data_IF_960264759705
#
_entry.id   IF_960264759705
#
_cell.length_a   1.000
_cell.length_b   1.000
_cell.length_c   1.000
_cell.angle_alpha   90.00
_cell.angle_beta   90.00
_cell.angle_gamma   90.00
#
_symmetry.space_group_name_H-M   'P 1'
#
loop_
_entity.id
_entity.type
_entity.pdbx_description
1 polymer ?
#
# COMPACT_ATOMS: atom_id res chain seq x y z
N UNK A 1 18.01 0.18 -5.55
CA UNK A 1 16.80 -0.46 -5.41
C UNK A 1 16.12 -0.03 -6.72
N UNK A 2 15.69 -0.34 -7.61
CA UNK A 2 14.85 0.22 -8.52
C UNK A 2 13.21 -1.18 -8.99
N UNK A 3 11.95 -0.20 -8.60
CA UNK A 3 10.57 -0.58 -8.51
C UNK A 3 9.44 0.54 -9.01
N UNK A 4 8.86 0.08 -9.86
CA UNK A 4 8.10 0.63 -10.22
C UNK A 4 6.32 0.30 -9.35
N UNK A 5 6.36 1.69 -8.44
CA UNK A 5 4.93 1.40 -7.82
C UNK A 5 3.59 2.36 -8.42
N UNK A 6 2.88 1.03 -8.03
CA UNK A 6 1.24 1.58 -8.83
C UNK A 6 0.41 1.63 -7.94
N UNK A 7 -0.65 2.43 -7.66
CA UNK A 7 -1.88 2.63 -7.07
C UNK A 7 -2.88 1.54 -6.90
N UNK A 8 -3.20 1.28 -8.77
CA UNK A 8 -4.18 0.40 -8.88
C UNK A 8 -3.94 -0.86 -9.06
N UNK A 9 -4.94 -1.97 -9.31
CA UNK A 9 -4.49 -3.33 -9.77
C UNK A 9 -4.57 -3.07 -11.44
N UNK A 10 -4.98 -2.36 -11.70
CA UNK A 10 -5.64 -2.08 -13.24
C UNK A 10 -4.24 -1.12 -13.67
N UNK A 11 -3.71 -0.46 -12.63
CA UNK A 11 -2.36 0.27 -13.29
C UNK A 11 -0.88 -0.94 -13.40
N UNK A 12 -1.10 -2.13 -12.39
CA UNK A 12 -0.53 -2.96 -12.82
C UNK A 12 -1.08 -3.71 -13.60
N UNK A 13 -2.50 -3.87 -14.46
CA UNK A 13 -2.57 -4.61 -15.34
C UNK A 13 -1.94 -3.72 -16.50
N UNK A 14 -1.77 -2.53 -16.73
CA UNK A 14 -1.53 -1.39 -17.86
C UNK A 14 0.30 -1.90 -18.24
N UNK A 15 0.25 -2.18 -16.73
CA UNK A 15 2.15 -2.51 -16.53
C UNK A 15 2.39 -3.99 -16.88
N UNK A 16 1.72 -4.47 -17.10
CA UNK A 16 2.07 -6.06 -16.81
C UNK A 16 0.76 -6.97 -18.55
N UNK A 17 0.39 -6.39 -19.28
CA UNK A 17 -0.52 -6.66 -20.18
C UNK A 17 0.50 -6.98 -21.54
N UNK A 18 0.65 -8.72 -21.61
CA UNK A 18 1.55 -8.82 -23.24
C UNK A 18 0.14 -9.44 -24.10
N UNK A 19 0.42 -8.91 -25.44
CA UNK A 19 -0.52 -9.21 -26.36
C UNK A 19 -0.52 -10.74 -26.33
N UNK A 20 -2.11 -11.13 -26.46
CA UNK A 20 -2.14 -12.39 -26.52
C UNK A 20 -1.19 -13.33 -28.09
N UNK A 21 -0.19 -12.98 -28.46
CA UNK A 21 0.10 -13.34 -30.02
C UNK A 21 1.74 -12.98 -28.91
N UNK A 22 2.40 -14.14 -29.33
CA UNK A 22 3.97 -14.46 -28.94
C UNK A 22 4.72 -14.03 -28.22
N UNK A 23 6.37 -14.03 -28.34
CA UNK A 23 7.12 -13.22 -27.71
C UNK A 23 7.47 -12.18 -28.05
N UNK A 24 7.41 -11.27 -27.63
CA UNK A 24 8.39 -9.47 -27.85
C UNK A 24 7.87 -8.82 -29.04
N UNK A 25 6.50 -8.03 -28.55
CA UNK A 25 6.04 -7.10 -29.37
C UNK A 25 6.65 -5.90 -28.17
N UNK A 26 8.14 -5.40 -28.52
CA UNK A 26 8.75 -4.53 -27.82
C UNK A 26 8.02 -3.10 -27.61
N UNK A 27 7.15 -2.93 -28.87
CA UNK A 27 6.17 -1.40 -28.63
C UNK A 27 4.92 -1.48 -27.88
N UNK A 28 4.88 -2.37 -27.01
CA UNK A 28 4.20 -2.11 -25.96
C UNK A 28 4.69 -1.56 -24.88
N UNK A 29 3.71 -0.38 -23.97
CA UNK A 29 3.70 -0.04 -22.33
C UNK A 29 5.23 0.83 -22.07
N UNK A 30 5.96 0.58 -20.99
CA UNK A 30 7.12 1.42 -20.68
C UNK A 30 8.28 1.00 -21.64
N UNK A 31 8.46 -0.77 -22.23
CA UNK A 31 9.65 -0.76 -22.88
C UNK A 31 8.93 -0.06 -24.63
N UNK A 32 7.89 0.09 -24.85
CA UNK A 32 7.64 1.20 -25.79
C UNK A 32 8.08 2.48 -25.55
N UNK A 33 7.88 3.04 -24.68
CA UNK A 33 7.84 4.30 -24.25
C UNK A 33 9.56 4.18 -23.66
N UNK A 34 9.86 2.87 -23.78
CA UNK A 34 11.76 3.52 -23.55
C UNK A 34 12.59 3.38 -24.87
N UNK A 35 12.05 2.31 -25.71
CA UNK A 35 12.34 2.36 -27.13
C UNK A 35 12.21 3.75 -27.86
N UNK A 36 10.94 4.35 -27.75
CA UNK A 36 10.45 5.51 -28.69
C UNK A 36 11.45 6.75 -27.80
N UNK A 37 12.13 7.09 -26.88
CA UNK A 37 13.17 7.57 -25.91
C UNK A 37 14.41 7.47 -26.43
N UNK A 38 14.89 6.34 -26.87
CA UNK A 38 16.44 5.36 -27.15
C UNK A 38 16.62 5.14 -26.32
N UNK A 39 15.89 4.62 -25.18
CA UNK A 39 16.16 4.01 -23.66
C UNK A 39 15.46 2.83 -23.93
N UNK A 40 15.67 1.80 -24.71
CA UNK A 40 14.89 0.35 -24.30
C UNK A 40 15.24 -0.51 -23.28
N UNK A 41 14.09 -0.44 -22.39
CA UNK A 41 14.37 -1.07 -21.16
C UNK A 41 14.56 -2.98 -21.29
N UNK A 42 15.57 -3.44 -21.01
CA UNK A 42 16.42 -4.40 -21.58
C UNK A 42 16.32 -5.44 -19.95
N UNK A 43 16.25 -5.13 -19.20
CA UNK A 43 16.48 -5.43 -18.02
C UNK A 43 14.73 -5.48 -16.83
N UNK A 44 14.64 -6.58 -16.42
CA UNK A 44 13.08 -7.43 -15.47
C UNK A 44 13.46 -6.15 -14.26
N UNK A 45 12.15 -5.70 -14.14
CA UNK A 45 11.96 -4.58 -13.18
C UNK A 45 11.05 -4.72 -12.10
N UNK A 46 11.20 -4.54 -10.55
CA UNK A 46 10.11 -5.35 -10.08
C UNK A 46 8.61 -3.87 -10.20
N UNK A 47 7.40 -4.96 -9.78
CA UNK A 47 6.37 -4.18 -9.82
C UNK A 47 5.63 -4.00 -8.60
N UNK A 48 5.13 -3.04 -7.61
CA UNK A 48 4.57 -3.20 -6.47
C UNK A 48 3.05 -2.17 -6.68
N UNK A 49 2.55 -3.20 -6.18
CA UNK A 49 0.59 -2.86 -6.33
C UNK A 49 0.40 -2.37 -5.25
N UNK A 50 0.40 -0.91 -4.81
CA UNK A 50 -0.31 -1.03 -3.28
C UNK A 50 -1.56 -0.82 -2.85
N UNK A 51 -2.81 -1.39 -3.89
CA UNK A 51 -3.65 -2.12 -3.57
C UNK A 51 -3.69 -3.52 -3.44
N UNK A 52 -2.42 -4.18 -3.65
CA UNK A 52 -2.04 -5.73 -3.43
C UNK A 52 -1.45 -6.05 -2.15
N UNK A 53 -0.79 -4.72 -1.39
CA UNK A 53 -0.16 -5.31 -0.28
C UNK A 53 -0.82 -4.91 1.04
N UNK A 54 -0.75 -5.52 1.96
CA UNK A 54 -1.14 -5.97 3.27
C UNK A 54 -1.49 -5.06 4.01
N UNK A 55 -1.70 -3.77 4.40
CA UNK A 55 -1.63 -2.89 5.05
C UNK A 55 -1.27 -3.39 6.69
N UNK A 56 -0.27 -2.65 7.68
CA UNK A 56 -0.27 -3.04 8.86
C UNK A 56 -1.43 -2.74 9.73
N UNK A 57 -2.17 -3.49 10.15
CA UNK A 57 -3.58 -3.46 11.26
C UNK A 57 -2.89 -2.81 12.64
N UNK A 58 -1.94 -2.20 13.22
CA UNK A 58 -1.88 -2.28 14.26
C UNK A 58 -1.84 -0.87 14.35
N UNK A 59 -1.20 -0.49 15.97
CA UNK A 59 -1.28 1.33 16.19
C UNK A 59 -0.52 1.62 15.63
N UNK A 60 -0.38 3.65 15.59
CA UNK A 60 0.57 4.47 15.42
C UNK A 60 0.77 5.06 16.74
N UNK A 61 2.12 5.57 16.63
CA UNK A 61 2.82 6.14 17.30
C UNK A 61 1.36 7.80 18.02
N UNK A 62 0.50 8.13 18.60
CA UNK A 62 -0.02 8.78 19.21
C UNK A 62 0.84 10.17 18.93
N UNK A 63 -0.05 11.60 18.45
CA UNK A 63 0.47 12.91 17.61
C UNK A 63 2.23 12.47 17.14
N UNK A 64 2.16 11.60 16.39
CA UNK A 64 3.94 11.77 15.86
C UNK A 64 3.51 11.98 14.75
N UNK A 65 3.92 13.02 13.74
CA UNK A 65 3.13 13.80 12.41
C UNK A 65 4.23 12.88 11.88
N UNK A 66 4.95 11.84 12.05
CA UNK A 66 5.81 10.87 11.35
C UNK A 66 5.12 9.42 10.84
N UNK A 67 4.01 9.81 11.32
CA UNK A 67 3.07 8.39 12.08
C UNK A 67 3.81 7.09 11.82
N UNK A 68 5.47 7.11 12.60
CA UNK A 68 5.45 6.13 13.21
C UNK A 68 4.96 4.90 13.77
N UNK A 69 5.43 3.71 13.21
CA UNK A 69 4.59 2.28 13.97
C UNK A 69 5.51 2.06 15.58
N UNK A 70 4.46 1.62 16.36
CA UNK A 70 5.34 1.36 17.79
C UNK A 70 5.28 -0.15 17.89
N UNK A 71 6.62 -0.45 17.14
CA UNK A 71 6.87 -1.75 16.77
C UNK A 71 7.86 -2.30 17.97
N UNK A 72 6.91 -2.79 18.72
CA UNK A 72 7.37 -3.25 20.43
C UNK A 72 8.21 -4.70 19.87
N UNK A 73 9.81 -4.42 19.50
CA UNK A 73 10.85 -5.57 19.96
C UNK A 73 11.75 -5.38 21.09
N UNK A 74 11.13 -5.28 22.00
CA UNK A 74 12.09 -5.77 23.61
C UNK A 74 12.40 -7.12 23.53
N UNK A 75 13.79 -7.46 23.56
CA UNK A 75 13.54 -8.92 24.65
C UNK A 75 13.39 -8.37 25.14
N UNK A 76 12.99 -9.66 26.14
CA UNK A 76 12.55 -9.70 27.40
C UNK A 76 14.03 -10.42 27.88
N UNK A 77 15.06 -9.70 28.09
CA UNK A 77 16.36 -10.12 29.31
C UNK A 77 16.04 -10.65 30.59
N UNK A 78 16.44 -11.89 31.16
CA UNK A 78 15.89 -12.34 32.18
C UNK A 78 16.95 -11.29 33.40
N UNK A 79 17.60 -10.94 32.79
CA UNK A 79 18.36 -9.59 33.52
C UNK A 79 17.43 -8.44 33.12
N UNK A 80 17.03 -7.53 34.46
CA UNK A 80 16.24 -6.49 33.69
C UNK A 80 17.30 -5.21 33.41
N UNK A 81 18.29 -5.33 32.65
CA UNK A 81 18.76 -4.27 32.11
C UNK A 81 18.67 -4.09 30.53
N UNK A 82 18.28 -3.86 29.96
CA UNK A 82 17.02 -3.31 28.64
C UNK A 82 18.17 -2.58 27.50
N UNK A 83 19.31 -3.03 26.90
CA UNK A 83 19.94 -2.16 26.13
C UNK A 83 18.82 -1.31 25.07
N UNK A 84 18.85 -0.35 24.59
CA UNK A 84 18.01 0.06 23.74
C UNK A 84 17.88 -0.48 22.31
N UNK A 85 17.12 -0.33 21.49
CA UNK A 85 16.69 -0.72 19.91
C UNK A 85 17.81 -0.47 19.52
N UNK A 86 18.72 0.86 19.54
CA UNK A 86 19.38 1.55 18.96
C UNK A 86 20.84 0.66 18.93
N UNK A 87 21.10 -0.38 20.00
CA UNK A 87 22.51 -1.04 19.75
C UNK A 87 23.13 -1.76 18.98
N UNK A 88 22.52 -2.72 18.11
CA UNK A 88 22.79 -3.63 16.99
C UNK A 88 24.05 -2.42 16.25
N UNK A 89 24.78 -1.75 17.07
CA UNK A 89 25.85 -1.24 16.07
C UNK A 89 27.00 -2.21 15.47
N UNK A 90 27.26 -3.04 16.03
CA UNK A 90 27.62 -4.14 15.40
C UNK A 90 27.48 -5.45 15.38
N UNK A 91 28.03 -6.40 14.14
CA UNK A 91 27.45 -7.83 14.33
C UNK A 91 27.65 -8.33 15.45
N UNK A 92 28.68 -8.22 16.28
CA UNK A 92 28.75 -8.79 17.85
C UNK A 92 27.33 -8.32 18.69
N UNK A 93 26.89 -7.31 18.56
CA UNK A 93 25.71 -6.69 19.11
C UNK A 93 24.34 -8.01 18.55
N UNK A 94 24.63 -7.98 17.13
CA UNK A 94 23.78 -9.01 16.45
C UNK A 94 23.54 -9.99 16.69
N UNK A 95 24.73 -10.42 17.13
CA UNK A 95 25.14 -12.38 17.32
C UNK A 95 24.44 -12.27 18.48
N UNK A 96 24.69 -11.35 19.85
CA UNK A 96 23.99 -11.92 21.18
C UNK A 96 22.23 -11.88 21.10
N UNK A 97 21.87 -11.08 20.38
CA UNK A 97 20.63 -11.00 20.09
C UNK A 97 19.73 -11.95 19.07
N UNK A 98 20.78 -12.30 18.59
CA UNK A 98 19.84 -13.39 17.44
C UNK A 98 18.71 -14.39 17.95
N UNK A 99 18.92 -14.89 19.41
CA UNK A 99 17.66 -15.61 19.70
C UNK A 99 16.10 -14.90 19.63
N UNK A 100 16.17 -13.06 19.38
CA UNK A 100 15.24 -12.74 19.43
C UNK A 100 14.75 -11.96 18.32
N UNK A 101 15.56 -11.82 17.05
CA UNK A 101 15.71 -11.79 15.71
C UNK A 101 14.86 -12.34 14.78
N UNK A 102 13.31 -12.12 14.96
CA UNK A 102 12.68 -12.80 13.81
C UNK A 102 12.45 -13.08 12.24
N UNK A 103 12.44 -11.55 11.93
CA UNK A 103 12.51 -10.80 10.61
C UNK A 103 13.91 -10.70 9.58
N UNK A 104 15.07 -10.59 10.73
CA UNK A 104 16.26 -10.24 9.94
C UNK A 104 16.49 -8.96 10.75
N UNK A 105 17.91 -8.90 10.64
CA UNK A 105 18.70 -7.86 11.48
C UNK A 105 19.93 -7.13 10.70
N UNK A 106 19.86 -5.68 10.94
CA UNK A 106 21.15 -5.20 9.99
C UNK A 106 22.28 -4.08 11.13
N UNK A 107 23.14 -4.28 10.98
CA UNK A 107 24.00 -3.50 11.46
C UNK A 107 24.82 -2.24 10.97
N UNK A 108 25.30 -1.48 11.93
CA UNK A 108 25.71 -0.51 11.07
C UNK A 108 27.47 -1.02 10.80
N UNK A 109 27.81 -1.31 11.21
CA UNK A 109 29.28 -2.07 10.27
C UNK A 109 28.52 -3.55 9.17
N UNK A 110 27.74 -3.19 9.04
CA UNK A 110 27.47 -3.59 7.05
C UNK A 110 26.99 -5.07 7.46
N UNK A 111 26.44 -5.69 8.60
CA UNK A 111 26.10 -6.48 9.31
C UNK A 111 24.18 -6.75 8.51
N UNK A 112 24.59 -7.91 7.92
CA UNK A 112 22.87 -8.13 7.14
C UNK A 112 22.69 -9.70 7.78
N UNK A 113 21.33 -10.07 8.31
CA UNK A 113 21.06 -11.70 8.73
C UNK A 113 19.65 -11.23 7.89
N UNK A 114 19.08 -12.34 7.32
CA UNK A 114 18.08 -12.20 6.76
C UNK A 114 17.03 -12.93 7.43
N UNK A 115 15.70 -12.75 7.11
CA UNK A 115 14.86 -14.43 8.04
C UNK A 115 15.08 -15.39 7.73
N UNK A 116 15.00 -16.68 8.68
CA UNK A 116 15.29 -17.93 8.69
C UNK A 116 16.94 -18.07 8.84
N UNK A 117 17.74 -16.80 9.51
CA UNK A 117 19.33 -17.22 9.77
C UNK A 117 20.30 -17.26 9.00
N UNK A 118 19.79 -16.54 7.75
CA UNK A 118 20.47 -16.44 6.83
C UNK A 118 21.94 -15.35 6.63
N UNK A 119 23.15 -15.56 6.25
CA UNK A 119 23.75 -14.35 6.82
C UNK A 119 24.55 -14.19 5.06
N UNK A 120 24.34 -12.25 5.34
CA UNK A 120 25.04 -11.81 4.22
C UNK A 120 26.34 -11.23 4.17
N UNK A 121 27.10 -12.14 3.87
CA UNK A 121 28.32 -12.20 3.70
C UNK A 121 29.45 -11.11 2.41
N UNK A 122 30.38 -10.57 2.91
CA UNK A 122 31.16 -10.00 1.75
C UNK A 122 31.06 -8.47 1.36
N UNK A 123 31.91 -7.69 0.95
CA UNK A 123 32.01 -6.37 0.56
C UNK A 123 30.77 -6.21 -0.04
N UNK A 124 29.92 -5.13 0.10
CA UNK A 124 28.75 -4.62 -0.95
C UNK A 124 29.37 -3.13 -1.68
N UNK A 125 29.02 -2.60 -2.74
CA UNK A 125 29.34 -1.54 -3.58
C UNK A 125 27.75 -1.69 -3.90
N UNK A 126 26.95 -0.33 -3.31
CA UNK A 126 25.98 0.00 -3.55
C UNK A 126 25.71 1.74 -4.66
N UNK A 127 25.29 1.50 -6.30
CA UNK A 127 25.53 2.83 -6.56
C UNK A 127 24.20 3.27 -6.30
N UNK A 128 22.99 3.12 -6.25
CA UNK A 128 21.83 3.72 -6.04
C UNK A 128 21.76 3.78 -4.08
N UNK A 129 22.21 5.08 -3.71
CA UNK A 129 21.45 5.61 -2.53
C UNK A 129 19.67 6.10 -2.18
N UNK A 130 19.53 6.26 -0.76
CA UNK A 130 18.63 6.84 -0.58
C UNK A 130 18.95 7.97 -0.54
N UNK A 131 18.00 9.05 -0.99
CA UNK A 131 18.33 9.91 -0.67
C UNK A 131 17.99 10.82 0.61
N UNK A 132 19.37 11.87 0.59
CA UNK A 132 19.19 12.98 1.95
C UNK A 132 17.72 13.91 2.34
N UNK A 133 17.32 13.57 3.09
CA UNK A 133 16.05 14.79 3.31
C UNK A 133 17.17 16.19 3.46
N UNK A 134 17.38 16.92 2.27
CA UNK A 134 17.44 18.07 2.63
C UNK A 134 16.83 19.58 3.27
N UNK A 135 17.28 19.82 4.28
CA UNK A 135 16.78 20.73 4.63
C UNK A 135 15.51 21.58 4.16
N UNK A 136 14.28 21.17 4.56
CA UNK A 136 12.87 21.92 4.11
C UNK A 136 12.98 23.23 3.62
N UNK A 137 13.98 23.87 2.89
CA UNK A 137 14.38 25.44 2.86
C UNK A 137 13.37 26.00 1.88
N UNK A 138 13.12 25.33 0.66
CA UNK A 138 12.29 26.40 -0.59
C UNK A 138 10.47 26.31 -0.32
N UNK A 139 10.20 25.03 -0.17
CA UNK A 139 8.78 25.38 0.09
C UNK A 139 8.19 25.50 1.77
N UNK A 140 7.24 26.28 2.09
CA UNK A 140 6.71 27.02 3.04
C UNK A 140 6.43 25.24 3.92
N UNK A 141 6.06 25.11 4.54
CA UNK A 141 5.47 24.28 5.74
C UNK A 141 3.93 24.10 5.68
N UNK A 142 3.07 25.67 5.45
CA UNK A 142 2.21 25.04 5.28
C UNK A 142 1.71 24.88 4.18
N UNK A 143 2.29 24.98 2.55
CA UNK A 143 2.25 24.28 1.32
C UNK A 143 1.86 22.78 1.55
N UNK A 144 3.01 22.06 2.20
CA UNK A 144 2.75 20.66 2.51
C UNK A 144 1.24 20.21 3.21
N UNK A 145 1.11 21.19 4.23
CA UNK A 145 0.39 21.13 5.12
C UNK A 145 -1.21 21.02 4.23
N UNK A 146 -1.09 22.02 3.39
CA UNK A 146 -2.39 22.34 2.71
C UNK A 146 -2.71 21.11 1.50
N UNK A 147 -1.37 20.22 1.05
CA UNK A 147 -1.47 19.17 0.26
C UNK A 147 -1.69 18.01 0.70
N UNK A 148 -1.59 17.74 1.65
CA UNK A 148 -2.15 16.57 2.90
C UNK A 148 -3.78 17.04 2.96
N UNK A 149 -4.14 18.14 3.58
CA UNK A 149 -4.87 18.22 3.52
C UNK A 149 -6.60 18.16 2.03
N UNK A 150 -5.96 18.76 1.33
CA UNK A 150 -6.32 18.35 -0.38
C UNK A 150 -6.89 17.07 -0.49
N UNK A 151 -5.32 16.12 -0.22
CA UNK A 151 -5.95 14.49 -0.47
C UNK A 151 -6.38 14.24 0.42
N UNK A 152 -6.47 14.45 1.78
CA UNK A 152 -7.54 14.36 2.78
C UNK A 152 -9.05 14.25 2.23
N UNK A 153 -9.56 15.47 1.99
CA UNK A 153 -10.40 16.33 1.40
C UNK A 153 -10.97 15.36 0.47
N UNK A 154 -9.99 15.38 -0.78
CA UNK A 154 -10.49 14.27 -2.17
C UNK A 154 -10.76 13.01 -1.57
N UNK A 155 -10.19 12.21 -0.67
CA UNK A 155 -10.47 11.04 -0.48
C UNK A 155 -12.08 10.95 0.47
N UNK A 156 -12.10 12.05 1.48
CA UNK A 156 -13.29 11.98 1.99
C UNK A 156 -14.25 11.99 0.48
N UNK A 157 -14.04 12.94 -0.31
CA UNK A 157 -15.24 13.02 -1.52
C UNK A 157 -16.00 11.76 -2.28
N UNK A 158 -14.71 11.04 -2.47
CA UNK A 158 -14.54 9.92 -3.02
C UNK A 158 -15.54 8.54 -2.01
N UNK A 159 -15.66 8.81 -0.87
CA UNK A 159 -16.20 7.78 -0.27
C UNK A 159 -17.29 8.27 0.10
N UNK A 160 -17.92 9.59 -0.18
CA UNK A 160 -19.27 10.30 0.21
C UNK A 160 -19.95 9.97 -1.01
N UNK A 161 -18.86 10.04 -2.17
CA UNK A 161 -20.02 9.39 -3.35
C UNK A 161 -20.47 8.38 -3.53
N UNK A 162 -19.86 7.20 -3.19
CA UNK A 162 -19.73 5.74 -3.12
C UNK A 162 -20.42 5.64 -2.50
N UNK A 163 -21.31 6.05 -0.68
CA UNK A 163 -21.96 5.76 -0.47
C UNK A 163 -23.32 6.47 -0.58
N UNK A 164 -23.19 7.49 -1.24
CA UNK A 164 -24.85 8.50 -2.09
C UNK A 164 -25.01 7.57 -2.96
N UNK A 165 -24.06 6.95 -4.18
CA UNK A 165 -24.25 5.73 -4.88
C UNK A 165 -25.36 4.93 -4.47
N UNK A 166 -25.26 4.18 -3.05
CA UNK A 166 -25.28 2.61 -2.56
C UNK A 166 -26.32 3.28 -2.12
N UNK A 167 -26.45 4.30 -1.61
CA UNK A 167 -28.10 4.61 -0.72
C UNK A 167 -29.12 4.75 -1.90
N UNK A 168 -28.75 5.87 -3.20
CA UNK A 168 -29.38 5.58 -4.39
C UNK A 168 -30.05 4.41 -4.82
N UNK A 169 -29.23 3.25 -4.85
CA UNK A 169 -29.61 1.66 -5.10
C UNK A 169 -30.51 1.45 -4.46
N UNK A 170 -30.35 1.25 -3.40
CA UNK A 170 -31.67 1.03 -2.42
C UNK A 170 -32.69 2.09 -2.24
N UNK A 171 -32.58 3.01 -2.48
CA UNK A 171 -33.86 4.09 -3.11
C UNK A 171 -34.98 3.66 -4.01
N UNK A 172 -34.46 3.10 -4.78
CA UNK A 172 -34.83 2.72 -6.77
C UNK A 172 -35.19 1.24 -5.93
N UNK A 173 -34.47 0.33 -5.17
CA UNK A 173 -35.37 -0.95 -5.08
C UNK A 173 -36.20 -0.89 -4.26
N UNK A 174 -35.98 0.20 -3.45
CA UNK A 174 -37.22 -0.10 -2.39
C UNK A 174 -38.75 0.73 -3.07
N UNK A 175 -38.12 1.91 -4.03
CA UNK A 175 -39.51 2.20 -4.87
C UNK A 175 -40.05 1.26 -5.71
N UNK A 176 -39.23 0.03 -5.99
CA UNK A 176 -39.83 -0.70 -7.22
C UNK A 176 -40.21 -1.83 -6.76
N UNK A 177 -40.26 -2.08 -5.71
CA UNK A 177 -40.83 -3.25 -4.75
C UNK A 177 -41.98 -2.63 -3.90
N UNK A 178 -42.40 -1.07 -3.31
CA UNK A 178 -43.36 -0.68 -3.35
C UNK A 178 -44.64 -0.25 -4.29
N UNK A 179 -43.75 -0.09 -5.73
CA UNK A 179 -45.01 -0.34 -6.73
C UNK A 179 -45.22 -1.52 -7.30
N UNK A 180 -44.47 -2.16 -7.31
CA UNK A 180 -45.07 -3.89 -7.51
C UNK A 180 -46.30 -4.47 -6.37
N UNK A 181 -45.69 -4.12 -5.13
CA UNK A 181 -46.87 -4.56 -3.77
C UNK A 181 -48.10 -3.32 -3.80
N UNK A 182 -48.14 -2.71 -4.57
CA UNK A 182 -49.47 -1.23 -4.84
C UNK A 182 -50.15 -1.96 -5.83
N UNK A 183 -49.15 -2.46 -6.88
CA UNK A 183 -49.89 -3.05 -8.16
C UNK A 183 -50.86 -4.31 -7.82
N UNK A 184 -50.19 -5.01 -7.16
CA UNK A 184 -50.57 -6.75 -6.21
C UNK A 184 -51.94 -6.44 -5.41
N UNK A 185 -51.55 -5.18 -4.63
CA UNK A 185 -53.09 -5.01 -3.86
C UNK A 185 -53.84 -4.55 -4.73
N UNK A 186 -53.94 -3.97 -5.48
CA UNK A 186 -54.91 -3.10 -6.21
C UNK A 186 -56.12 -4.25 -7.11
N UNK A 187 -54.89 -5.40 -7.77
CA UNK A 187 -55.39 -6.53 -8.05
C UNK A 187 -56.17 -7.31 -7.09
N UNK A 188 -55.57 -7.43 -5.81
CA UNK A 188 -56.20 -8.19 -5.02
C UNK A 188 -57.86 -7.66 -4.89
N UNK A 189 -58.06 -6.47 -4.50
CA UNK A 189 -59.42 -5.40 -4.55
C UNK A 189 -60.11 -5.39 -5.25
N UNK A 190 -59.74 -5.66 -6.86
CA UNK A 190 -60.52 -6.26 -8.02
C UNK A 190 -61.52 -7.28 -7.82
N UNK A 191 -60.19 -8.18 -8.04
CA UNK A 191 -60.97 -9.54 -7.73
C UNK A 191 -62.17 -10.06 -6.36
N UNK A 192 -61.96 -9.44 -5.38
CA UNK A 192 -62.87 -9.58 -4.13
C UNK A 192 -64.06 -9.06 -4.35
N UNK A 193 -64.17 -7.92 -4.93
CA UNK A 193 -65.37 -7.16 -5.53
C UNK A 193 -66.44 -7.85 -6.84
N UNK A 194 -65.69 -8.76 -7.16
CA UNK A 194 -66.32 -9.67 -8.62
C UNK A 194 -67.22 -10.59 -7.61
N UNK A 195 -67.44 -11.12 -6.78
CA UNK A 195 -67.68 -12.16 -5.57
C UNK A 195 -69.37 -11.42 -4.93
N UNK A 196 -69.62 -10.28 -5.15
CA UNK A 196 -70.49 -9.85 -5.01
C UNK A 196 -71.81 -9.07 -5.82
#
# INVERSE_FOLDING_TARGET
>A
MLAVVCKTHDGLKALLTSDKKGPTNTSSRLHGVGASIGRPLDYRYLVICLENLRPYTGEFIIDDPKRRLPIRRKPRYVNKETPPVASIQTRADMMQELPFITDGGISLDIGIIKSGGTFSLGKRKVQIKFPKSFGRSYLRESYFKSEIRMKELKWERVRCVEDLEREQTLLTNAKNSFKIRKKEFVKFFSQSSSYL
#
